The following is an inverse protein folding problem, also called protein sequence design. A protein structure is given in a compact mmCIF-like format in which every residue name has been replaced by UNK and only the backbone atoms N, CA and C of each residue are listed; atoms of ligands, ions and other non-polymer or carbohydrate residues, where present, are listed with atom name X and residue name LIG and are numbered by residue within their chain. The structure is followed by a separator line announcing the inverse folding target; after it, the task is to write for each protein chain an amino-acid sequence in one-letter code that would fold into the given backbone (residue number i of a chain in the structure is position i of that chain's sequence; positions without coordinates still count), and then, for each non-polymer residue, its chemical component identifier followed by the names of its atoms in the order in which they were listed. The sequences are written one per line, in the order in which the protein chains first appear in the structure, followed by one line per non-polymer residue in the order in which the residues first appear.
data_IF_999456987971
#
_entry.id   IF_999456987971
#
_cell.length_a   1.000
_cell.length_b   1.000
_cell.length_c   1.000
_cell.angle_alpha   90.00
_cell.angle_beta   90.00
_cell.angle_gamma   90.00
#
_symmetry.space_group_name_H-M   'P 1'
#
loop_
_entity.id
_entity.type
_entity.pdbx_description
1 polymer ?
#
# COMPACT_ATOMS: atom_id res chain seq x y z
N UNK A 1 1.98 33.69 28.08
CA UNK A 1 1.90 33.27 26.63
C UNK A 1 0.76 32.18 26.16
N UNK A 2 -0.34 32.65 25.59
CA UNK A 2 -1.20 31.51 24.91
C UNK A 2 -0.96 31.00 23.83
N UNK A 3 -0.62 29.92 24.08
CA UNK A 3 -0.31 28.91 23.85
C UNK A 3 -1.02 28.39 22.78
N UNK A 4 -0.60 27.95 21.26
CA UNK A 4 -1.96 27.32 20.47
C UNK A 4 -2.04 25.92 21.04
N UNK A 5 -3.41 26.05 21.25
CA UNK A 5 -4.03 24.40 21.68
C UNK A 5 -4.13 23.89 20.58
N UNK A 6 -2.36 22.62 20.40
CA UNK A 6 -2.40 21.34 19.67
C UNK A 6 -3.13 20.40 19.76
N UNK A 7 -3.91 19.99 20.45
CA UNK A 7 -4.74 19.30 20.85
C UNK A 7 -5.78 18.72 19.48
N UNK A 8 -6.45 19.98 19.27
CA UNK A 8 -7.22 19.81 18.02
C UNK A 8 -6.35 19.91 16.78
N UNK A 9 -5.00 19.93 16.32
CA UNK A 9 -4.18 19.57 15.44
C UNK A 9 -3.91 18.40 15.13
N UNK A 10 -3.83 17.59 16.58
CA UNK A 10 -3.38 16.04 16.62
C UNK A 10 -4.79 15.42 16.52
N UNK A 11 -5.56 16.20 16.99
CA UNK A 11 -7.08 14.99 16.37
C UNK A 11 -6.89 14.73 15.24
N UNK A 12 -7.35 16.12 14.40
CA UNK A 12 -7.35 15.56 13.12
C UNK A 12 -6.04 14.99 11.96
N UNK A 13 -5.07 15.28 12.59
CA UNK A 13 -3.73 14.35 11.83
C UNK A 13 -4.04 13.02 12.01
N UNK A 14 -4.67 12.87 13.42
CA UNK A 14 -4.44 11.45 13.73
C UNK A 14 -5.85 10.45 12.56
N UNK A 15 -7.06 11.06 12.89
CA UNK A 15 -7.96 11.18 12.18
C UNK A 15 -7.77 10.30 10.66
N UNK A 16 -7.24 11.72 10.22
CA UNK A 16 -6.75 11.23 8.55
C UNK A 16 -5.90 10.15 8.25
N UNK A 17 -4.51 9.71 9.43
CA UNK A 17 -3.81 8.82 9.20
C UNK A 17 -4.49 7.61 9.72
N UNK A 18 -5.47 7.65 10.40
CA UNK A 18 -6.09 6.36 10.69
C UNK A 18 -7.11 6.14 9.07
N UNK A 19 -7.81 6.78 9.04
CA UNK A 19 -8.92 6.47 7.58
C UNK A 19 -7.50 6.19 6.27
N UNK A 20 -6.02 7.05 6.21
CA UNK A 20 -5.33 6.00 5.10
C UNK A 20 -5.05 5.06 5.37
N UNK A 21 -4.76 4.32 6.97
CA UNK A 21 -4.10 3.38 6.97
C UNK A 21 -5.15 1.88 7.33
N UNK A 22 -6.19 2.30 7.58
CA UNK A 22 -7.27 1.25 7.82
C UNK A 22 -8.40 1.24 6.81
N UNK A 23 -8.31 2.31 5.71
CA UNK A 23 -9.45 1.82 4.51
C UNK A 23 -8.90 2.07 3.17
N UNK A 24 -7.76 3.15 3.14
CA UNK A 24 -6.84 3.23 1.79
C UNK A 24 -6.38 2.19 1.17
N UNK A 25 -5.14 2.14 2.46
CA UNK A 25 -4.03 1.22 2.37
C UNK A 25 -4.82 0.04 1.76
N UNK A 26 -5.68 -1.19 2.51
CA UNK A 26 -6.01 -2.68 2.18
C UNK A 26 -6.78 -2.66 1.05
N UNK A 27 -7.50 -1.66 0.70
CA UNK A 27 -8.29 -1.35 -0.95
C UNK A 27 -7.30 -1.19 -1.99
N UNK A 28 -6.37 -0.43 -1.84
CA UNK A 28 -5.78 -0.25 -3.03
C UNK A 28 -4.75 -1.57 -3.08
N UNK A 29 -4.23 -1.66 -2.09
CA UNK A 29 -3.90 -3.49 -1.94
C UNK A 29 -4.92 -4.39 -2.81
N UNK A 30 -5.68 -4.43 -2.41
CA UNK A 30 -6.77 -5.24 -3.17
C UNK A 30 -7.12 -5.36 -4.26
N UNK A 31 -7.27 -3.79 -4.77
CA UNK A 31 -7.55 -3.89 -6.13
C UNK A 31 -6.05 -4.16 -6.60
N UNK A 32 -5.22 -3.60 -6.97
CA UNK A 32 -3.61 -3.94 -6.91
C UNK A 32 -3.46 -5.72 -6.95
N UNK A 33 -3.90 -6.58 -6.42
CA UNK A 33 -3.79 -7.67 -5.82
C UNK A 33 -4.33 -8.41 -6.97
N UNK A 34 -6.08 -7.79 -6.99
CA UNK A 34 -7.36 -8.42 -8.22
C UNK A 34 -6.49 -7.77 -9.59
N UNK A 35 -5.96 -6.95 -9.73
CA UNK A 35 -5.13 -6.82 -11.34
C UNK A 35 -4.17 -7.46 -11.50
N UNK A 36 -3.72 -7.86 -10.70
CA UNK A 36 -2.14 -8.81 -11.20
C UNK A 36 -2.83 -10.13 -11.09
N UNK A 37 -4.20 -10.79 -10.32
CA UNK A 37 -4.40 -12.07 -10.94
C UNK A 37 -5.31 -12.10 -11.84
N UNK A 38 -5.98 -10.90 -12.52
CA UNK A 38 -6.74 -10.64 -13.78
C UNK A 38 -5.17 -11.04 -14.83
N UNK A 39 -4.46 -10.11 -14.80
CA UNK A 39 -3.09 -10.60 -15.39
C UNK A 39 -2.70 -12.15 -15.40
N UNK A 40 -2.63 -12.69 -14.53
CA UNK A 40 -1.67 -13.93 -14.86
C UNK A 40 -2.51 -14.36 -15.39
N UNK A 41 -4.30 -14.62 -15.13
CA UNK A 41 -5.14 -15.46 -15.60
C UNK A 41 -5.28 -14.68 -17.01
N UNK A 42 -5.45 -14.18 -17.62
CA UNK A 42 -5.41 -13.35 -19.30
C UNK A 42 -4.07 -14.07 -19.35
N UNK A 43 -2.88 -14.16 -19.09
CA UNK A 43 -1.83 -14.87 -19.43
C UNK A 43 -1.33 -15.97 -20.03
N UNK A 44 -1.98 -16.72 -18.56
CA UNK A 44 -1.77 -17.78 -18.46
C UNK A 44 -3.25 -18.66 -19.24
N UNK A 45 -4.29 -18.49 -19.20
CA UNK A 45 -5.26 -19.25 -19.53
C UNK A 45 -5.67 -19.11 -21.30
N UNK A 46 -6.02 -17.73 -21.01
CA UNK A 46 -6.31 -16.77 -22.25
C UNK A 46 -5.29 -16.81 -23.27
N UNK A 47 -3.84 -16.39 -23.19
CA UNK A 47 -3.10 -16.14 -23.62
C UNK A 47 -2.41 -17.41 -24.16
N UNK A 48 -3.01 -18.56 -24.17
CA UNK A 48 -2.59 -20.22 -24.58
C UNK A 48 -2.28 -19.96 -25.99
N UNK A 49 -3.99 -19.45 -26.34
CA UNK A 49 -4.47 -19.61 -27.86
C UNK A 49 -4.08 -18.50 -28.74
N UNK A 50 -3.93 -17.27 -28.13
CA UNK A 50 -4.17 -15.85 -28.66
C UNK A 50 -2.28 -15.01 -28.13
N UNK A 51 -2.00 -14.53 -29.23
CA UNK A 51 -0.76 -13.69 -29.02
C UNK A 51 -1.28 -11.94 -28.30
N UNK A 52 -2.21 -12.11 -28.88
CA UNK A 52 -2.87 -10.63 -28.14
C UNK A 52 -3.29 -10.63 -26.55
N UNK A 53 -3.73 -11.86 -26.12
CA UNK A 53 -4.37 -11.70 -24.64
C UNK A 53 -3.29 -12.00 -23.95
N UNK A 54 -1.87 -12.49 -24.22
CA UNK A 54 -0.99 -13.00 -23.79
C UNK A 54 0.00 -11.81 -23.66
N UNK A 55 -0.08 -10.87 -24.74
CA UNK A 55 0.54 -9.40 -24.73
C UNK A 55 -0.21 -8.29 -23.33
N UNK A 56 -1.83 -8.41 -23.66
CA UNK A 56 -2.48 -8.20 -22.57
C UNK A 56 -2.46 -8.02 -21.52
N UNK A 57 -2.56 -9.28 -20.87
CA UNK A 57 -2.10 -10.09 -19.56
C UNK A 57 -0.73 -9.77 -19.24
N UNK A 58 0.31 -9.87 -19.53
CA UNK A 58 1.31 -9.18 -19.55
C UNK A 58 1.29 -7.70 -19.00
N UNK A 59 1.07 -7.15 -19.68
CA UNK A 59 0.41 -5.50 -19.08
C UNK A 59 0.01 -5.29 -17.90
N UNK A 60 -1.10 -6.11 -17.93
CA UNK A 60 -1.84 -6.13 -16.55
C UNK A 60 -1.31 -6.56 -14.99
N UNK A 61 -0.14 -7.52 -15.23
CA UNK A 61 0.40 -7.93 -14.65
C UNK A 61 1.79 -6.79 -14.01
N UNK A 62 2.38 -6.40 -14.97
CA UNK A 62 2.93 -5.49 -14.88
C UNK A 62 2.64 -4.04 -13.91
N UNK A 63 1.49 -3.92 -14.21
CA UNK A 63 0.72 -2.70 -13.37
C UNK A 63 -0.36 -3.36 -12.32
N UNK A 64 0.08 -4.32 -11.77
CA UNK A 64 -0.43 -4.65 -10.42
C UNK A 64 1.02 -4.48 -10.02
N UNK A 65 2.14 -5.33 -10.20
CA UNK A 65 3.56 -5.34 -9.92
C UNK A 65 3.81 -3.39 -9.44
N UNK A 66 3.73 -2.71 -10.43
CA UNK A 66 3.74 -1.53 -10.07
C UNK A 66 2.99 -0.53 -9.17
N UNK A 67 1.43 -1.30 -8.85
CA UNK A 67 0.55 -1.17 -8.02
C UNK A 67 1.41 -1.37 -6.64
N UNK A 68 1.76 -2.20 -6.56
CA UNK A 68 2.77 -2.75 -5.35
C UNK A 68 4.07 -2.29 -4.97
N UNK A 69 4.54 -2.07 -5.35
CA UNK A 69 5.76 -1.21 -5.68
C UNK A 69 5.73 0.52 -5.18
N UNK A 70 4.92 1.11 -5.68
CA UNK A 70 4.63 2.35 -5.27
C UNK A 70 3.72 2.15 -3.70
N UNK A 71 2.83 1.15 -3.61
CA UNK A 71 2.59 0.99 -1.82
C UNK A 71 4.03 0.69 -1.18
N UNK A 72 4.72 -0.28 -1.41
CA UNK A 72 5.93 -0.51 -0.21
C UNK A 72 6.81 1.09 -0.50
N UNK A 73 7.15 1.53 -1.67
CA UNK A 73 7.76 2.87 -1.71
C UNK A 73 7.30 4.02 -0.29
N UNK A 74 5.84 3.88 -0.52
CA UNK A 74 4.95 4.94 0.51
C UNK A 74 5.76 4.46 1.86
N UNK A 75 5.15 3.24 2.37
CA UNK A 75 5.47 2.98 3.78
C UNK A 75 7.11 2.95 4.06
N UNK A 76 8.06 2.47 2.84
CA UNK A 76 9.74 2.22 3.18
C UNK A 76 10.12 3.64 3.59
N UNK A 77 9.44 4.67 2.71
CA UNK A 77 9.70 6.39 2.48
C UNK A 77 9.41 6.66 4.29
N UNK A 78 8.08 6.54 4.94
CA UNK A 78 7.99 6.54 6.03
C UNK A 78 8.54 6.18 7.01
N UNK A 79 8.63 4.88 6.78
CA UNK A 79 9.93 4.01 8.19
C UNK A 79 11.38 5.26 8.14
N UNK A 80 11.54 5.53 6.83
CA UNK A 80 13.20 6.54 7.15
C UNK A 80 12.73 7.43 7.62
N UNK A 81 12.20 8.13 7.18
CA UNK A 81 11.41 9.74 7.55
C UNK A 81 10.96 9.48 9.17
N UNK A 82 10.40 8.67 9.63
CA UNK A 82 10.04 8.18 10.89
C UNK A 82 11.60 7.78 11.71
N UNK A 83 12.07 7.68 11.45
CA UNK A 83 13.27 6.85 12.05
C UNK A 83 14.61 7.96 12.08
N UNK A 84 14.68 8.87 10.63
CA UNK A 84 15.65 9.59 11.04
C UNK A 84 15.43 10.58 11.82
N UNK A 85 14.00 10.78 12.01
CA UNK A 85 13.28 12.34 12.94
C UNK A 85 12.60 12.00 14.31
N UNK A 86 13.26 10.39 14.61
CA UNK A 86 12.45 9.54 15.60
C UNK A 86 11.35 9.81 16.60
N UNK A 87 10.78 9.93 15.24
CA UNK A 87 8.87 9.93 15.38
C UNK A 87 8.14 8.75 15.66
N UNK A 88 7.25 8.79 17.08
CA UNK A 88 6.65 7.93 17.47
C UNK A 88 5.50 7.12 16.42
N UNK A 89 6.48 5.89 15.99
CA UNK A 89 5.65 5.31 14.70
C UNK A 89 4.15 4.81 15.32
N UNK A 90 3.21 5.35 14.72
CA UNK A 90 2.04 4.70 14.50
C UNK A 90 1.43 3.71 14.54
N UNK A 91 2.02 2.60 14.04
CA UNK A 91 1.72 1.44 13.47
C UNK A 91 2.86 0.37 13.88
N UNK A 92 2.86 -0.39 14.98
CA UNK A 92 3.96 -1.58 15.37
C UNK A 92 4.20 -2.55 14.81
N UNK A 93 4.49 -3.33 13.74
CA UNK A 93 4.87 -4.48 13.18
C UNK A 93 4.29 -5.47 14.23
N UNK A 94 3.22 -6.01 13.80
CA UNK A 94 3.00 -7.20 14.52
C UNK A 94 4.05 -8.11 15.14
N UNK A 95 4.14 -8.42 16.53
CA UNK A 95 5.05 -9.03 17.36
C UNK A 95 5.31 -10.77 16.77
N UNK A 96 6.12 -10.92 16.70
CA UNK A 96 6.36 -12.40 16.51
C UNK A 96 6.30 -13.52 17.64
N UNK A 97 5.65 -14.09 17.47
CA UNK A 97 5.55 -15.33 18.68
C UNK A 97 6.73 -15.82 19.09
N UNK A 98 6.80 -15.44 21.04
CA UNK A 98 8.04 -15.83 21.40
C UNK A 98 6.84 -17.27 21.69
N UNK A 99 8.31 -18.69 21.71
CA UNK A 99 8.34 -20.04 22.06
C UNK A 99 7.89 -19.88 23.37
#
# INVERSE_FOLDING_TARGET
MNGINIAYLQYYSRSVIDIINRLFVPVLLAIAFITFLWGVYNYFILGATDEKNRADGRQFVLWGIIGFAVIFSIWGLVNIVSGTFNLPQGGVAPRYPLL
#
